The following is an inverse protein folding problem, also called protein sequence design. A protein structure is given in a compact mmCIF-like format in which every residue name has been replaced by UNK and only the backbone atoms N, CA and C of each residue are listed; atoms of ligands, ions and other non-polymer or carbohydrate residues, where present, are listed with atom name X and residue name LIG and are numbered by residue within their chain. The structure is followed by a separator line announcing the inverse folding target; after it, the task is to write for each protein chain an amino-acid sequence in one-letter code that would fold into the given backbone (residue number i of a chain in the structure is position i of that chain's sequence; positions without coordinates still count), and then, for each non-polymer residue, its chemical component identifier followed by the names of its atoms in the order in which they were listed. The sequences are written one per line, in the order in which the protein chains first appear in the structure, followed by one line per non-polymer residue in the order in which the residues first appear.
data_IF_043181092397
#
_entry.id   IF_043181092397
#
_cell.length_a   1.000
_cell.length_b   1.000
_cell.length_c   1.000
_cell.angle_alpha   90.00
_cell.angle_beta   90.00
_cell.angle_gamma   90.00
#
_symmetry.space_group_name_H-M   'P 1'
#
loop_
_entity.id
_entity.type
_entity.pdbx_description
1 polymer ?
#
# COMPACT_ATOMS: atom_id res chain seq x y z
N UNK A 1 17.87 -7.77 0.25
CA UNK A 1 17.76 -6.72 1.09
C UNK A 1 16.22 -6.30 0.56
N UNK A 2 15.54 -5.47 1.66
CA UNK A 2 14.22 -5.10 1.75
C UNK A 2 13.80 -3.78 1.20
N UNK A 3 13.27 -3.41 -0.08
CA UNK A 3 12.98 -2.17 -0.12
C UNK A 3 11.50 -1.76 0.33
N UNK A 4 11.49 -0.74 1.21
CA UNK A 4 10.36 0.31 1.70
C UNK A 4 9.53 1.41 1.28
N UNK A 5 8.87 1.14 0.58
CA UNK A 5 7.91 2.48 0.30
C UNK A 5 7.24 3.47 1.23
N UNK A 6 7.23 4.73 1.68
CA UNK A 6 6.35 5.59 2.16
C UNK A 6 7.59 5.11 3.71
N UNK A 7 8.77 4.92 3.76
CA UNK A 7 10.04 5.13 4.42
C UNK A 7 9.65 6.13 5.80
N UNK A 8 9.03 7.62 5.62
CA UNK A 8 9.01 8.71 5.84
C UNK A 8 7.69 8.33 6.73
N UNK A 9 7.07 7.52 6.83
CA UNK A 9 5.68 7.85 7.68
C UNK A 9 6.24 6.64 8.69
N UNK A 10 5.21 6.43 9.33
CA UNK A 10 5.13 5.90 10.43
C UNK A 10 5.50 4.46 11.19
N UNK A 11 4.46 3.80 9.98
CA UNK A 11 5.42 1.95 9.83
C UNK A 11 6.15 2.20 9.09
N UNK A 12 6.54 3.29 8.08
CA UNK A 12 7.86 2.60 6.68
C UNK A 12 9.07 2.94 8.35
N UNK A 13 9.38 4.20 8.79
CA UNK A 13 10.10 4.80 9.55
C UNK A 13 10.39 3.86 10.53
N UNK A 14 9.55 3.04 11.43
CA UNK A 14 9.76 1.51 12.01
C UNK A 14 10.39 0.88 11.57
N UNK A 15 10.06 0.56 10.34
CA UNK A 15 10.69 -0.78 9.66
C UNK A 15 12.33 -0.35 9.39
N UNK A 16 12.15 0.85 8.61
CA UNK A 16 13.48 1.29 8.73
C UNK A 16 14.22 0.72 9.98
N UNK A 17 14.10 1.37 11.14
CA UNK A 17 15.08 1.23 12.61
C UNK A 17 14.91 -0.36 13.08
N UNK A 18 14.13 -1.17 12.25
CA UNK A 18 14.32 -2.49 12.95
C UNK A 18 14.43 -3.23 12.69
N UNK A 19 14.17 -3.33 11.08
CA UNK A 19 15.18 -4.30 10.17
C UNK A 19 16.18 -3.90 9.43
N UNK A 20 16.98 -5.04 9.58
CA UNK A 20 18.42 -5.19 8.80
C UNK A 20 18.16 -4.70 6.69
N UNK A 21 19.16 -4.52 6.39
CA UNK A 21 19.45 -4.76 4.59
C UNK A 21 18.13 -3.61 4.48
N UNK A 22 17.90 -2.85 4.63
CA UNK A 22 16.55 -1.87 4.15
C UNK A 22 17.13 -0.55 3.05
N UNK A 23 16.49 -0.35 2.17
CA UNK A 23 16.68 0.82 1.67
C UNK A 23 15.10 1.64 1.40
N UNK A 24 15.10 2.54 1.62
CA UNK A 24 13.71 3.83 1.29
C UNK A 24 13.42 3.66 -0.20
N UNK A 25 12.69 3.56 -0.64
CA UNK A 25 12.22 3.98 -2.34
C UNK A 25 12.07 5.67 -2.42
N UNK A 26 12.61 5.90 -3.90
CA UNK A 26 11.99 7.08 -4.08
C UNK A 26 10.59 7.01 -4.03
N UNK A 27 10.44 8.78 -3.90
CA UNK A 27 8.91 9.19 -3.54
C UNK A 27 7.99 8.89 -5.02
N UNK A 28 6.67 7.85 -4.66
CA UNK A 28 6.06 7.48 -5.16
C UNK A 28 4.88 8.46 -6.20
N UNK A 29 4.79 9.89 -5.59
CA UNK A 29 3.94 10.90 -6.30
C UNK A 29 3.93 10.95 -8.25
N UNK A 30 3.07 11.04 -8.54
CA UNK A 30 3.00 11.29 -10.31
C UNK A 30 3.72 10.20 -10.87
N UNK A 31 3.80 8.85 -10.64
CA UNK A 31 4.75 7.98 -10.96
C UNK A 31 3.78 6.94 -11.82
N UNK A 32 4.39 6.48 -12.92
CA UNK A 32 3.55 5.72 -13.68
C UNK A 32 4.08 4.15 -14.23
N UNK A 33 3.87 2.87 -14.71
CA UNK A 33 4.27 1.53 -14.28
C UNK A 33 5.80 1.70 -15.03
N UNK A 34 6.16 2.18 -15.97
CA UNK A 34 7.59 2.59 -15.88
C UNK A 34 8.06 2.85 -15.20
N UNK A 35 8.08 3.90 -14.66
CA UNK A 35 8.86 4.60 -13.50
C UNK A 35 9.15 3.59 -12.09
N UNK A 36 7.95 2.65 -11.85
CA UNK A 36 7.77 1.88 -10.59
C UNK A 36 8.50 0.00 -10.90
N UNK A 37 8.65 -0.06 -12.02
CA UNK A 37 9.09 -1.40 -12.85
C UNK A 37 10.90 -0.81 -12.94
N UNK A 38 10.98 -0.03 -13.34
CA UNK A 38 12.41 0.90 -13.07
C UNK A 38 13.38 0.50 -11.47
N UNK A 39 12.30 1.19 -10.76
CA UNK A 39 12.51 1.25 -9.75
C UNK A 39 12.95 -0.09 -9.09
N UNK A 40 12.12 -1.10 -9.17
CA UNK A 40 12.56 -2.01 -8.33
C UNK A 40 13.24 -3.18 -8.97
N UNK A 41 13.27 -3.34 -10.21
CA UNK A 41 14.90 -3.52 -10.83
C UNK A 41 15.86 -2.98 -10.80
N UNK A 42 16.06 -1.97 -10.49
CA UNK A 42 17.06 -0.97 -10.17
C UNK A 42 17.56 -1.28 -8.56
N UNK A 43 16.58 -1.68 -7.67
CA UNK A 43 16.56 -1.75 -6.38
C UNK A 43 17.34 -2.90 -5.73
N UNK A 44 17.30 -3.74 -6.44
CA UNK A 44 17.76 -5.38 -6.69
C UNK A 44 17.27 -5.76 -5.09
N UNK A 45 16.32 -5.13 -4.80
CA UNK A 45 15.75 -5.95 -3.40
C UNK A 45 15.08 -7.14 -3.87
N UNK A 46 14.95 -8.35 -2.60
CA UNK A 46 14.53 -9.34 -2.69
C UNK A 46 12.48 -9.23 -2.51
N UNK A 47 12.67 -8.64 -1.32
CA UNK A 47 11.40 -7.94 -1.06
C UNK A 47 11.18 -7.06 -0.71
N UNK A 48 9.95 -6.39 -1.29
CA UNK A 48 8.93 -5.20 -1.19
C UNK A 48 8.11 -4.82 -0.35
N UNK A 49 8.58 -3.97 0.72
CA UNK A 49 7.22 -3.53 1.71
C UNK A 49 6.65 -2.44 1.71
N UNK A 50 5.73 -2.18 1.12
CA UNK A 50 4.70 -0.89 0.36
C UNK A 50 4.10 -0.82 1.67
N UNK A 51 4.28 0.48 2.34
CA UNK A 51 3.51 1.22 3.53
C UNK A 51 3.00 2.77 2.98
N UNK A 52 3.66 3.15 1.55
CA UNK A 52 2.98 4.03 1.65
C UNK A 52 1.58 4.38 1.05
N UNK A 53 0.60 5.53 1.72
CA UNK A 53 -0.65 5.66 1.30
C UNK A 53 -0.96 6.46 1.90
N UNK A 54 -2.51 7.38 1.50
CA UNK A 54 -3.32 7.95 1.95
C UNK A 54 -3.93 7.98 3.12
N UNK A 55 -4.10 7.72 3.99
CA UNK A 55 -4.35 7.50 5.44
C UNK A 55 -5.45 8.06 6.05
N UNK A 56 -5.71 9.22 5.55
CA UNK A 56 -6.30 10.07 6.58
C UNK A 56 -7.66 10.04 5.53
N UNK A 57 -8.78 9.83 6.69
CA UNK A 57 -10.05 9.41 5.76
C UNK A 57 -10.83 10.88 5.32
N UNK A 58 -10.62 11.80 5.98
CA UNK A 58 -10.93 13.25 5.66
C UNK A 58 -10.62 13.62 4.91
N UNK A 59 -8.98 13.78 3.74
CA UNK A 59 -8.60 13.83 2.81
C UNK A 59 -9.34 12.52 1.63
N UNK A 60 -9.03 11.58 2.25
CA UNK A 60 -9.55 10.28 0.75
C UNK A 60 -11.26 11.08 0.52
N UNK A 61 -12.01 11.62 1.61
CA UNK A 61 -13.44 11.47 1.02
C UNK A 61 -13.25 13.18 0.07
N UNK A 62 -12.45 14.19 0.99
CA UNK A 62 -11.99 15.71 0.11
C UNK A 62 -11.94 15.38 -1.72
N UNK A 63 -10.83 14.23 -1.83
CA UNK A 63 -9.92 13.54 -2.79
C UNK A 63 -10.43 12.38 -3.13
N UNK A 64 -10.97 11.94 -3.77
CA UNK A 64 -11.71 10.71 -3.97
C UNK A 64 -10.50 10.13 -5.35
N UNK A 65 -10.08 11.14 -6.06
CA UNK A 65 -9.09 10.44 -7.16
C UNK A 65 -7.46 9.98 -6.77
N UNK A 66 -7.15 11.21 -5.76
CA UNK A 66 -5.64 10.89 -5.17
C UNK A 66 -5.66 9.66 -4.58
N UNK A 67 -6.84 9.78 -3.33
CA UNK A 67 -7.13 8.47 -2.42
C UNK A 67 -6.84 6.95 -3.37
N UNK A 68 -7.77 7.26 -4.66
CA UNK A 68 -7.63 6.04 -5.96
C UNK A 68 -6.18 5.83 -5.91
N UNK A 69 -5.79 6.80 -6.54
CA UNK A 69 -4.18 6.59 -7.53
C UNK A 69 -3.26 6.40 -6.37
N UNK A 70 -3.32 6.75 -5.22
CA UNK A 70 -2.34 6.14 -3.74
C UNK A 70 -2.52 5.29 -3.38
N UNK A 71 -3.69 5.12 -2.68
CA UNK A 71 -4.16 3.23 -2.18
C UNK A 71 -4.35 2.46 -3.16
N UNK A 72 -4.88 2.32 -4.63
CA UNK A 72 -4.73 1.59 -5.88
C UNK A 72 -4.30 1.37 -6.50
N UNK A 73 -4.16 2.34 -7.21
CA UNK A 73 -3.28 2.29 -8.14
C UNK A 73 -1.48 2.15 -8.44
N UNK A 74 -1.17 2.86 -7.50
CA UNK A 74 0.37 2.45 -7.03
C UNK A 74 0.51 0.99 -6.64
N UNK A 75 -0.65 0.39 -5.20
CA UNK A 75 0.04 -0.63 -4.70
C UNK A 75 -0.15 -1.61 -6.37
N UNK A 76 -0.97 -1.40 -7.47
CA UNK A 76 -1.18 -2.39 -8.73
C UNK A 76 0.10 -2.33 -9.63
N UNK A 77 1.09 -1.14 -9.69
CA UNK A 77 1.98 -1.00 -10.06
C UNK A 77 3.07 -1.64 -9.65
N UNK A 78 3.23 -1.32 -8.45
CA UNK A 78 4.05 -2.10 -7.57
C UNK A 78 3.85 -3.66 -7.70
N UNK A 79 2.76 -3.90 -7.37
CA UNK A 79 2.30 -5.55 -7.83
C UNK A 79 3.37 -6.15 -8.73
N UNK A 80 2.53 -5.34 -10.01
CA UNK A 80 3.01 -5.75 -11.52
C UNK A 80 4.71 -5.86 -11.55
N UNK A 81 5.24 -4.56 -11.03
CA UNK A 81 6.59 -4.47 -11.09
C UNK A 81 7.49 -5.75 -9.82
N UNK A 82 6.84 -6.56 -9.36
CA UNK A 82 7.23 -7.10 -8.43
C UNK A 82 7.32 -8.59 -8.74
N UNK A 83 5.85 -8.84 -9.90
CA UNK A 83 5.82 -9.96 -10.50
C UNK A 83 6.89 -10.18 -11.46
N UNK A 84 7.12 -9.05 -12.24
CA UNK A 84 7.57 -9.17 -13.25
C UNK A 84 9.34 -9.10 -12.94
N UNK A 85 9.48 -9.17 -11.64
CA UNK A 85 11.05 -8.97 -11.73
C UNK A 85 11.39 -10.39 -10.44
N UNK A 86 10.45 -10.72 -10.01
CA UNK A 86 10.08 -12.18 -9.84
C UNK A 86 10.46 -11.86 -7.94
N UNK A 87 9.70 -10.52 -7.33
CA UNK A 87 10.17 -9.78 -6.11
C UNK A 87 8.98 -10.58 -5.06
N UNK A 88 9.02 -10.31 -4.09
CA UNK A 88 8.09 -10.51 -2.80
C UNK A 88 7.54 -9.39 -2.35
N UNK A 89 6.03 -9.35 -2.63
CA UNK A 89 5.73 -7.90 -2.20
C UNK A 89 4.73 -8.25 -0.61
N UNK A 90 4.70 -7.23 0.20
CA UNK A 90 4.15 -6.98 1.17
C UNK A 90 3.10 -5.58 1.14
N UNK A 91 2.16 -5.88 0.96
CA UNK A 91 1.52 -4.88 1.36
C UNK A 91 0.60 -4.80 2.53
N UNK A 92 -0.35 -3.63 2.77
CA UNK A 92 -0.41 -3.22 4.29
C UNK A 92 -2.17 -3.12 4.01
N UNK A 93 -3.37 -3.66 4.58
CA UNK A 93 -4.67 -3.12 4.43
C UNK A 93 -4.74 -2.55 5.73
N UNK A 94 -5.98 -2.20 5.82
CA UNK A 94 -6.38 -1.82 7.00
C UNK A 94 -8.04 -2.29 7.81
N UNK A 95 -8.25 -2.50 9.24
CA UNK A 95 -9.07 -2.65 9.79
C UNK A 95 -10.22 -1.64 9.55
N UNK A 96 -10.20 -0.35 8.73
CA UNK A 96 -11.06 0.18 8.33
C UNK A 96 -11.94 -0.33 7.37
N UNK A 97 -11.76 -1.74 6.55
CA UNK A 97 -12.91 -2.44 5.88
C UNK A 97 -13.63 -2.91 6.60
N UNK A 98 -14.02 -2.83 7.73
CA UNK A 98 -14.84 -3.19 8.66
C UNK A 98 -15.86 -2.04 9.44
N UNK A 99 -15.47 -1.01 8.97
CA UNK A 99 -15.76 -0.12 9.34
C UNK A 99 -17.20 0.25 9.43
N UNK A 100 -18.27 0.32 8.68
CA UNK A 100 -19.42 -0.21 8.35
C UNK A 100 -20.36 -1.20 8.79
N UNK A 101 -19.23 -1.92 9.77
CA UNK A 101 -19.93 -3.46 10.45
C UNK A 101 -21.07 -2.83 11.96
N UNK A 102 -22.43 -3.39 11.77
CA UNK A 102 -23.08 -3.26 12.77
C UNK A 102 -22.62 -3.88 14.38
N UNK A 103 -22.22 -5.08 14.52
CA UNK A 103 -22.03 -6.02 15.40
C UNK A 103 -20.31 -5.41 16.18
N UNK A 104 -20.07 -5.65 17.25
CA UNK A 104 -18.87 -5.64 18.15
C UNK A 104 -17.68 -6.56 17.48
N UNK A 105 -17.71 -7.62 16.47
CA UNK A 105 -17.00 -8.72 16.21
C UNK A 105 -17.10 -9.76 16.73
N UNK A 106 -15.86 -10.55 16.72
CA UNK A 106 -14.93 -10.05 16.09
C UNK A 106 -15.06 -10.81 14.98
N UNK A 107 -14.41 -9.62 13.49
CA UNK A 107 -14.95 -10.26 12.31
C UNK A 107 -13.84 -10.80 11.43
N UNK A 108 -14.63 -11.55 10.46
CA UNK A 108 -13.69 -12.86 9.33
C UNK A 108 -13.43 -12.08 8.29
N UNK A 109 -12.64 -12.43 7.00
CA UNK A 109 -12.16 -11.45 6.23
C UNK A 109 -13.07 -11.77 5.03
N UNK A 110 -14.70 -12.23 5.61
CA UNK A 110 -15.79 -12.62 4.50
C UNK A 110 -16.93 -11.25 4.81
N UNK A 111 -16.49 -10.94 6.60
CA UNK A 111 -17.41 -9.61 6.92
C UNK A 111 -17.19 -8.54 6.31
N UNK A 112 -16.38 -8.00 5.70
CA UNK A 112 -16.24 -6.47 4.81
C UNK A 112 -17.18 -5.78 4.81
N UNK A 113 -17.33 -4.98 5.65
CA UNK A 113 -17.91 -3.62 4.92
C UNK A 113 -17.65 -2.10 5.06
N UNK A 114 -17.21 -1.94 3.95
CA UNK A 114 -16.35 -0.58 4.00
C UNK A 114 -17.29 0.56 4.31
N UNK A 115 -16.93 1.90 5.35
CA UNK A 115 -17.60 2.60 5.63
C UNK A 115 -17.45 3.83 5.05
N UNK A 116 -16.39 3.80 4.51
CA UNK A 116 -15.61 5.32 3.95
C UNK A 116 -14.85 5.12 2.27
N UNK A 117 -14.18 6.09 1.87
CA UNK A 117 -13.96 6.00 0.22
C UNK A 117 -12.40 5.07 0.81
N UNK A 118 -11.64 5.74 2.30
CA UNK A 118 -9.92 5.09 2.37
C UNK A 118 -10.64 3.65 2.44
N UNK A 119 -11.60 3.24 2.95
CA UNK A 119 -11.85 1.29 3.19
C UNK A 119 -11.94 0.98 2.16
N UNK A 120 -13.25 1.86 1.33
CA UNK A 120 -13.55 1.17 0.03
C UNK A 120 -11.88 0.83 -0.89
N UNK A 121 -11.21 1.99 -0.76
CA UNK A 121 -10.14 1.74 -1.83
C UNK A 121 -8.75 0.66 -1.38
N UNK A 122 -8.81 0.63 0.34
CA UNK A 122 -8.37 -0.30 0.68
C UNK A 122 -8.80 -1.99 0.23
N UNK A 123 -9.83 -2.23 -0.01
CA UNK A 123 -10.25 -3.09 -0.27
C UNK A 123 -10.24 -3.57 -1.75
N UNK A 124 -10.47 -2.72 -2.67
CA UNK A 124 -10.36 -2.56 -3.68
C UNK A 124 -8.79 -3.07 -4.08
N UNK A 125 -7.81 -2.78 -3.31
CA UNK A 125 -6.67 -2.76 -3.34
C UNK A 125 -5.92 -4.33 -2.97
N UNK A 126 -6.78 -4.88 -1.87
CA UNK A 126 -6.52 -6.31 -1.36
C UNK A 126 -7.10 -7.53 -2.50
N UNK A 127 -8.27 -6.45 -3.54
CA UNK A 127 -8.65 -7.72 -4.41
C UNK A 127 -7.71 -7.80 -6.09
N UNK A 128 -6.94 -6.76 -6.18
CA UNK A 128 -6.41 -6.57 -7.29
C UNK A 128 -4.68 -6.88 -7.27
N UNK A 129 -4.33 -6.64 -5.66
CA UNK A 129 -2.94 -7.03 -5.42
C UNK A 129 -2.49 -8.34 -5.15
#
# INVERSE_FOLDING_TARGET
MILITGANGFVGHKLMELCKDTAASPSLRNVTQEIVNRMIKESNADVVVHTAAISDIGTCEADPEASYFANVQIPIYIANACKDNNRKLICFSSDQVYSACEDCGPYTEENVKPGNIYAAHKLEMEKRV
#
